data_IF_864232419122
#
_entry.id   IF_864232419122
#
_cell.length_a   1.000
_cell.length_b   1.000
_cell.length_c   1.000
_cell.angle_alpha   90.00
_cell.angle_beta   90.00
_cell.angle_gamma   90.00
#
_symmetry.space_group_name_H-M   'P 1'
#
loop_
_entity.id
_entity.type
_entity.pdbx_description
1 polymer ?
#
# COMPACT_ATOMS: atom_id res chain seq x y z
N UNK A 1 -44.38 22.56 -34.01
CA UNK A 1 -43.29 21.51 -34.42
C UNK A 1 -42.11 22.13 -34.08
N UNK A 2 -40.99 21.16 -33.81
CA UNK A 2 -39.98 21.78 -32.86
C UNK A 2 -38.28 21.71 -33.28
N UNK A 3 -38.10 23.11 -32.69
CA UNK A 3 -36.78 22.76 -32.65
C UNK A 3 -36.17 22.61 -31.27
N UNK A 4 -35.86 21.21 -31.49
CA UNK A 4 -34.91 20.62 -30.03
C UNK A 4 -33.82 20.63 -30.23
N UNK A 5 -33.06 22.16 -29.06
CA UNK A 5 -31.93 22.24 -29.35
C UNK A 5 -30.83 20.79 -29.07
N UNK A 6 -30.04 20.16 -29.67
CA UNK A 6 -29.45 18.72 -29.48
C UNK A 6 -28.76 18.47 -27.95
N UNK A 7 -29.28 17.62 -27.12
CA UNK A 7 -28.27 17.44 -26.20
C UNK A 7 -27.40 16.85 -26.46
N UNK A 8 -26.45 17.63 -26.18
CA UNK A 8 -24.70 17.32 -25.74
C UNK A 8 -24.91 15.60 -25.07
N UNK A 9 -24.80 14.65 -25.79
CA UNK A 9 -24.21 13.80 -25.33
C UNK A 9 -23.34 13.59 -23.87
N UNK A 10 -23.61 13.42 -23.06
CA UNK A 10 -22.22 13.70 -21.79
C UNK A 10 -21.73 12.35 -22.46
N UNK A 11 -20.43 12.85 -22.40
CA UNK A 11 -19.27 11.80 -23.42
C UNK A 11 -19.16 10.79 -22.19
N UNK A 12 -18.85 10.06 -21.69
CA UNK A 12 -18.10 9.13 -20.92
C UNK A 12 -17.38 9.73 -20.27
N UNK A 13 -16.93 10.11 -18.78
CA UNK A 13 -15.67 10.71 -18.26
C UNK A 13 -14.67 9.72 -18.38
N UNK A 14 -13.72 10.48 -19.43
CA UNK A 14 -12.82 9.77 -20.16
C UNK A 14 -12.08 8.94 -19.38
N UNK A 15 -12.01 7.25 -19.67
CA UNK A 15 -11.41 6.58 -18.62
C UNK A 15 -10.07 6.93 -18.50
N UNK A 16 -9.78 6.89 -16.89
CA UNK A 16 -8.42 7.42 -16.90
C UNK A 16 -7.19 6.78 -17.53
N UNK A 17 -6.27 7.14 -17.52
CA UNK A 17 -5.44 6.46 -18.20
C UNK A 17 -4.69 5.13 -17.21
N UNK A 18 -4.20 4.54 -18.10
CA UNK A 18 -3.66 2.79 -17.56
C UNK A 18 -2.87 3.25 -16.27
N UNK A 19 -2.05 4.14 -16.38
CA UNK A 19 -0.78 4.40 -15.13
C UNK A 19 -2.02 4.81 -13.79
N UNK A 20 -2.55 5.95 -13.89
CA UNK A 20 -3.62 6.40 -13.02
C UNK A 20 -4.76 5.19 -12.36
N UNK A 21 -5.25 3.96 -13.24
CA UNK A 21 -5.98 3.10 -12.63
C UNK A 21 -4.88 2.15 -11.90
N UNK A 22 -3.55 1.97 -12.32
CA UNK A 22 -2.98 1.34 -11.82
C UNK A 22 -2.74 1.49 -10.08
N UNK A 23 -2.50 3.01 -10.11
CA UNK A 23 -1.82 3.37 -8.73
C UNK A 23 -2.73 3.86 -7.66
N UNK A 24 -4.67 3.44 -8.47
CA UNK A 24 -5.38 3.83 -7.76
C UNK A 24 -5.51 2.15 -7.25
N UNK A 25 -5.31 0.85 -7.72
CA UNK A 25 -5.18 -0.43 -7.52
C UNK A 25 -4.20 -0.82 -6.01
N UNK A 26 -3.02 -0.36 -6.26
CA UNK A 26 -2.04 0.01 -5.49
C UNK A 26 -2.31 0.28 -4.18
N UNK A 27 -3.03 1.61 -4.66
CA UNK A 27 -3.29 2.62 -3.40
C UNK A 27 -4.48 1.36 -2.84
N UNK A 28 -5.41 0.43 -3.18
CA UNK A 28 -6.05 0.03 -2.73
C UNK A 28 -5.54 -1.14 -1.69
N UNK A 29 -4.69 -1.73 -2.68
CA UNK A 29 -4.26 -2.87 -1.72
C UNK A 29 -3.49 -2.20 -0.60
N UNK A 30 -2.50 -1.31 -0.54
CA UNK A 30 -1.62 -0.94 0.33
C UNK A 30 -2.68 -0.46 1.50
N UNK A 31 -4.38 -0.03 1.36
CA UNK A 31 -4.82 0.37 2.06
C UNK A 31 -5.51 -0.47 3.21
N UNK A 32 -6.17 -1.71 2.49
CA UNK A 32 -6.78 -2.92 2.73
C UNK A 32 -5.62 -3.72 3.91
N UNK A 33 -4.37 -3.71 3.75
CA UNK A 33 -3.77 -4.96 4.33
C UNK A 33 -3.07 -3.94 5.20
N UNK A 34 -2.98 -2.45 5.08
CA UNK A 34 -2.35 -1.58 6.43
C UNK A 34 -3.69 -1.72 7.47
N UNK A 35 -4.72 -1.79 7.57
CA UNK A 35 -5.74 -1.76 8.67
C UNK A 35 -5.47 -2.81 9.65
N UNK A 36 -5.51 -4.27 8.98
CA UNK A 36 -5.27 -4.96 10.17
C UNK A 36 -3.72 -4.85 10.71
N UNK A 37 -2.93 -4.41 10.11
CA UNK A 37 -1.64 -4.04 10.22
C UNK A 37 -1.42 -2.89 11.56
N UNK A 38 -2.19 -2.19 11.13
CA UNK A 38 -2.36 -0.78 11.98
C UNK A 38 -2.94 -1.29 13.18
N UNK A 39 -4.50 -1.97 13.29
CA UNK A 39 -4.58 -2.37 14.55
C UNK A 39 -3.80 -3.38 15.57
N UNK A 40 -3.18 -4.63 14.94
CA UNK A 40 -1.78 -5.50 15.21
C UNK A 40 -0.61 -4.59 15.79
N UNK A 41 -0.82 -3.47 15.43
CA UNK A 41 0.70 -3.15 16.34
C UNK A 41 0.44 -2.42 17.62
N UNK A 42 -1.03 -2.43 18.03
CA UNK A 42 -1.12 -1.60 19.25
C UNK A 42 -0.91 -2.73 20.59
N UNK A 43 -1.05 -3.71 20.26
CA UNK A 43 -0.97 -5.12 21.53
C UNK A 43 0.68 -5.55 21.06
N UNK A 44 1.21 -5.01 20.01
CA UNK A 44 2.48 -5.22 19.65
C UNK A 44 3.25 -3.58 20.42
N UNK A 45 2.64 -2.67 20.39
CA UNK A 45 3.28 -1.62 20.87
C UNK A 45 2.80 -1.99 22.64
N UNK A 46 1.74 -2.72 23.24
CA UNK A 46 1.73 -3.08 24.42
C UNK A 46 2.62 -3.67 25.02
N UNK A 47 3.29 -4.91 24.44
CA UNK A 47 4.55 -5.75 24.21
C UNK A 47 5.61 -5.35 24.62
N UNK A 48 5.52 -4.30 23.64
CA UNK A 48 6.95 -3.06 23.30
C UNK A 48 7.33 -2.53 25.04
N UNK A 49 5.99 -2.23 25.60
CA UNK A 49 5.73 -1.25 26.90
C UNK A 49 5.92 -2.12 28.18
N UNK A 50 5.49 -3.46 27.96
CA UNK A 50 5.97 -4.25 28.83
C UNK A 50 7.24 -4.71 28.73
N UNK A 51 8.27 -4.65 28.07
CA UNK A 51 9.48 -4.96 28.05
C UNK A 51 10.07 -3.67 28.62
N UNK A 52 9.64 -2.66 28.29
CA UNK A 52 10.40 -1.34 28.46
C UNK A 52 9.76 -0.61 30.24
N UNK A 53 8.79 -1.64 30.51
CA UNK A 53 8.27 -0.88 32.12
C UNK A 53 9.79 -1.56 32.70
N UNK A 54 9.67 -0.43 33.73
CA UNK A 54 10.69 -0.10 34.44
C UNK A 54 12.48 0.13 34.54
N UNK A 55 12.54 -0.94 32.85
CA UNK A 55 13.59 -0.07 32.92
C UNK A 55 14.18 0.99 31.95
N UNK A 56 13.24 1.85 31.70
CA UNK A 56 13.13 3.59 31.32
C UNK A 56 12.56 4.14 32.16
N UNK A 57 12.93 6.28 31.77
CA UNK A 57 11.78 6.66 32.99
C UNK A 57 10.53 6.53 32.43
N UNK A 58 9.47 6.77 33.31
CA UNK A 58 7.65 6.24 33.29
C UNK A 58 7.49 7.58 32.01
N UNK A 59 7.98 8.53 32.35
CA UNK A 59 7.25 10.12 31.48
C UNK A 59 7.63 9.46 29.55
N UNK A 60 9.25 9.07 29.58
CA UNK A 60 9.77 8.26 28.44
C UNK A 60 8.69 7.45 27.70
N UNK A 61 8.15 6.61 28.56
CA UNK A 61 7.44 5.01 27.91
C UNK A 61 6.24 5.69 27.83
N UNK A 62 5.34 6.26 28.64
CA UNK A 62 4.23 6.74 28.20
C UNK A 62 4.49 7.99 26.86
N UNK A 63 4.99 8.91 27.02
CA UNK A 63 5.50 9.84 25.86
C UNK A 63 5.28 9.07 24.22
N UNK A 64 6.02 7.72 24.35
CA UNK A 64 5.95 6.64 23.46
C UNK A 64 5.12 6.33 22.86
N UNK A 65 4.13 5.60 23.93
CA UNK A 65 3.04 5.23 23.72
C UNK A 65 1.82 6.26 23.56
N UNK A 66 2.20 7.33 24.07
CA UNK A 66 1.10 8.33 23.07
C UNK A 66 1.45 8.58 21.78
N UNK A 67 2.51 8.78 21.40
CA UNK A 67 3.40 9.00 20.20
C UNK A 67 2.71 7.64 19.08
N UNK A 68 2.59 6.42 19.76
CA UNK A 68 2.68 5.74 19.22
C UNK A 68 0.87 5.79 18.55
N UNK A 69 0.10 5.98 19.77
CA UNK A 69 -1.19 5.69 19.57
C UNK A 69 -1.80 7.29 18.75
N UNK A 70 -1.14 8.24 18.82
CA UNK A 70 -1.27 9.24 17.94
C UNK A 70 -0.98 9.22 16.24
N UNK A 71 0.52 8.48 16.03
CA UNK A 71 0.84 7.96 14.63
C UNK A 71 -0.25 7.01 14.00
N UNK A 72 -1.05 5.69 15.54
CA UNK A 72 -1.74 5.05 14.94
C UNK A 72 -3.51 5.75 14.57
N UNK A 73 -3.93 6.57 15.14
CA UNK A 73 -4.79 7.47 14.87
C UNK A 73 -5.19 8.48 13.72
N UNK A 74 -3.77 8.69 13.68
CA UNK A 74 -3.69 9.63 12.34
C UNK A 74 -3.55 8.81 10.67
N UNK A 75 -3.21 7.33 10.95
CA UNK A 75 -3.42 6.47 10.17
C UNK A 75 -4.95 6.36 9.54
N UNK A 76 -5.78 5.58 11.02
CA UNK A 76 -7.17 5.58 10.78
C UNK A 76 -7.95 6.64 10.19
N UNK A 77 -7.55 8.10 10.61
CA UNK A 77 -8.13 9.47 9.51
C UNK A 77 -7.80 9.13 8.22
N UNK A 78 -6.69 8.85 7.73
CA UNK A 78 -6.59 8.86 6.62
C UNK A 78 -7.09 7.90 5.92
N UNK A 79 -6.89 6.97 6.63
CA UNK A 79 -7.92 5.55 5.72
C UNK A 79 -9.51 6.08 5.77
N UNK A 80 -10.09 6.72 6.46
CA UNK A 80 -11.58 7.03 6.78
C UNK A 80 -11.92 8.14 5.25
N UNK A 81 -10.63 9.40 5.80
CA UNK A 81 -11.01 9.84 4.40
C UNK A 81 -10.46 9.68 2.93
N UNK A 82 -9.59 8.31 2.78
CA UNK A 82 -9.81 7.79 1.83
C UNK A 82 -10.68 7.43 1.18
N UNK A 83 -11.39 6.61 1.86
CA UNK A 83 -12.78 5.82 1.60
C UNK A 83 -14.04 6.96 1.12
N UNK A 84 -13.61 8.21 1.43
CA UNK A 84 -14.57 9.46 1.48
C UNK A 84 -14.38 9.83 -0.03
N UNK A 85 -12.98 9.46 -0.99
CA UNK A 85 -12.29 10.11 -1.83
C UNK A 85 -12.37 9.53 -2.87
N UNK A 86 -12.62 9.99 -4.12
CA UNK A 86 -12.29 9.55 -5.72
C UNK A 86 -11.10 8.54 -5.90
N UNK A 87 -11.19 8.03 -7.12
CA UNK A 87 -10.07 7.34 -7.47
C UNK A 87 -9.28 8.28 -8.10
N UNK A 88 -9.25 9.65 -8.53
CA UNK A 88 -8.30 10.36 -8.87
C UNK A 88 -7.29 11.13 -8.09
N UNK A 89 -7.75 10.96 -6.62
CA UNK A 89 -6.64 11.19 -5.64
C UNK A 89 -5.51 10.15 -5.03
N UNK A 90 -5.71 9.18 -5.58
CA UNK A 90 -4.54 8.00 -5.13
C UNK A 90 -3.09 8.48 -4.39
N UNK A 91 -2.29 8.99 -5.88
CA UNK A 91 -1.33 9.60 -5.53
C UNK A 91 -1.20 10.64 -4.05
N UNK A 92 -1.96 11.41 -3.96
CA UNK A 92 -2.23 12.27 -2.89
C UNK A 92 -2.37 11.81 -1.45
N UNK A 93 -2.98 10.65 -1.11
CA UNK A 93 -3.70 9.68 -0.32
C UNK A 93 -2.51 8.52 -0.17
N UNK A 94 -1.62 8.25 -1.08
CA UNK A 94 -0.35 7.60 -1.31
C UNK A 94 0.55 8.50 -0.36
N UNK A 95 0.74 9.46 -0.48
CA UNK A 95 1.90 10.42 -0.26
C UNK A 95 1.49 10.93 1.24
N UNK A 96 0.20 10.97 1.76
CA UNK A 96 -0.18 11.42 3.31
C UNK A 96 0.11 10.31 3.74
N UNK A 97 -0.18 8.93 3.54
CA UNK A 97 0.07 7.85 3.86
C UNK A 97 1.52 7.21 4.20
N UNK A 98 2.15 7.76 3.43
CA UNK A 98 3.84 7.38 3.55
C UNK A 98 4.62 8.25 4.45
N UNK A 99 3.62 9.88 4.53
CA UNK A 99 3.92 10.53 5.92
C UNK A 99 3.61 9.95 7.12
N UNK A 100 2.65 8.99 7.31
CA UNK A 100 2.29 8.69 8.58
C UNK A 100 3.20 7.18 9.07
N UNK A 101 3.57 6.71 7.61
CA UNK A 101 4.52 5.36 8.07
C UNK A 101 6.01 6.16 8.43
N UNK A 102 6.42 7.05 7.94
CA UNK A 102 7.87 7.88 8.56
C UNK A 102 7.70 8.26 9.81
N UNK A 103 6.40 8.62 10.19
CA UNK A 103 6.47 8.84 11.27
C UNK A 103 6.15 7.97 12.48
N UNK A 104 5.66 6.79 12.22
CA UNK A 104 5.52 5.27 12.65
C UNK A 104 7.28 4.75 12.46
N UNK A 105 8.00 4.55 11.56
CA UNK A 105 9.02 4.29 11.46
C UNK A 105 9.99 5.26 13.09
N UNK A 106 9.77 6.57 12.33
CA UNK A 106 10.82 7.23 13.25
C UNK A 106 10.18 6.66 14.86
N UNK A 107 9.03 6.60 15.24
CA UNK A 107 8.55 6.11 16.61
C UNK A 107 9.29 5.25 17.21
N UNK A 108 9.42 3.68 16.23
CA UNK A 108 10.30 2.66 16.58
C UNK A 108 11.57 2.55 16.31
N UNK A 109 12.02 3.17 15.14
CA UNK A 109 13.29 3.80 15.67
C UNK A 109 14.24 4.41 16.35
N UNK A 110 13.29 5.23 16.95
CA UNK A 110 13.31 6.26 18.04
C UNK A 110 13.93 5.13 19.34
N UNK A 111 13.00 4.07 19.47
CA UNK A 111 13.39 2.72 20.89
C UNK A 111 15.06 2.79 21.27
N UNK A 112 15.61 2.19 19.52
CA UNK A 112 16.74 1.52 20.23
C UNK A 112 18.03 2.17 20.17
N UNK A 113 17.63 3.70 19.91
CA UNK A 113 18.71 4.75 19.43
C UNK A 113 18.39 6.04 20.14
N UNK A 114 18.18 7.35 19.84
CA UNK A 114 17.84 8.16 20.62
C UNK A 114 17.09 8.26 22.33
N UNK A 115 15.90 7.33 21.71
CA UNK A 115 15.05 7.55 22.71
C UNK A 115 15.07 6.76 24.24
N UNK A 116 15.86 5.36 24.16
CA UNK A 116 16.46 4.49 24.78
C UNK A 116 17.73 3.81 24.45
N UNK A 117 18.64 5.17 24.79
CA UNK A 117 20.30 4.46 24.86
C UNK A 117 20.79 3.59 25.50
N UNK A 118 20.67 2.30 24.69
CA UNK A 118 20.98 0.43 25.50
C UNK A 118 22.60 0.33 24.89
N UNK A 119 23.54 1.05 25.58
CA UNK A 119 24.60 1.01 25.85
C UNK A 119 24.88 -0.60 25.79
N UNK A 120 25.66 -1.76 25.03
CA UNK A 120 25.92 -2.91 25.14
C UNK A 120 24.98 -3.36 26.13
N UNK A 121 23.73 -3.31 26.50
CA UNK A 121 22.76 -3.95 27.16
C UNK A 121 22.37 -5.09 26.80
N UNK A 122 22.11 -6.69 26.95
CA UNK A 122 20.68 -7.51 26.21
C UNK A 122 19.34 -6.52 25.64
N UNK A 123 19.42 -5.80 26.32
CA UNK A 123 17.87 -4.59 26.02
C UNK A 123 18.17 -4.11 24.74
N UNK A 124 19.22 -3.90 24.17
CA UNK A 124 19.48 -2.99 22.68
C UNK A 124 19.48 -4.12 21.48
N UNK A 125 20.09 -5.19 22.06
CA UNK A 125 19.96 -6.16 21.14
C UNK A 125 18.48 -6.73 21.31
N UNK A 126 17.52 -7.13 22.20
CA UNK A 126 16.35 -7.12 22.06
C UNK A 126 15.17 -5.65 20.91
N UNK A 127 15.74 -4.66 21.24
CA UNK A 127 15.37 -3.83 20.36
C UNK A 127 15.57 -4.10 18.73
N UNK A 128 16.85 -3.85 18.75
CA UNK A 128 17.06 -4.52 17.62
C UNK A 128 16.26 -5.29 16.49
N UNK A 129 16.10 -6.38 17.15
CA UNK A 129 15.42 -7.97 16.97
C UNK A 129 13.85 -7.49 16.68
N UNK A 130 13.34 -6.43 17.64
CA UNK A 130 12.25 -6.21 17.32
C UNK A 130 12.16 -4.76 16.56
N UNK A 131 12.63 -4.28 15.91
CA UNK A 131 13.26 -3.06 14.84
C UNK A 131 12.98 -4.35 13.41
N UNK A 132 13.99 -5.06 13.58
CA UNK A 132 14.30 -6.15 12.41
C UNK A 132 12.62 -7.05 12.09
N UNK A 133 12.02 -7.35 12.94
CA UNK A 133 11.08 -8.02 12.76
C UNK A 133 9.63 -7.48 12.45
N UNK A 134 9.62 -5.58 13.11
CA UNK A 134 8.71 -4.29 12.67
C UNK A 134 8.94 -4.65 11.17
N UNK A 135 10.44 -4.09 10.82
CA UNK A 135 10.71 -4.16 9.47
C UNK A 135 10.28 -5.44 8.68
N UNK A 136 10.15 -6.58 8.80
CA UNK A 136 9.70 -7.76 8.14
C UNK A 136 8.35 -7.66 7.85
N UNK A 137 7.60 -7.28 9.04
CA UNK A 137 6.17 -7.22 8.98
C UNK A 137 6.09 -5.99 8.04
N UNK A 138 6.45 -5.01 7.85
CA UNK A 138 6.65 -3.85 7.30
C UNK A 138 6.39 -4.48 5.69
N UNK A 139 7.55 -4.92 5.34
CA UNK A 139 7.79 -5.93 4.37
C UNK A 139 6.57 -6.21 3.61
N UNK A 140 6.07 -6.94 4.08
CA UNK A 140 4.95 -8.08 4.03
C UNK A 140 3.90 -7.30 3.76
N UNK A 141 3.38 -6.23 4.13
CA UNK A 141 1.93 -5.08 3.82
C UNK A 141 2.15 -4.22 3.37
N UNK A 142 3.40 -4.07 2.92
CA UNK A 142 4.03 -2.98 2.25
C UNK A 142 4.48 -2.81 0.99
N UNK A 143 5.12 -3.99 0.54
CA UNK A 143 5.60 -4.46 -0.72
C UNK A 143 5.33 -4.09 -1.78
N UNK A 144 3.61 -4.16 -2.14
CA UNK A 144 3.30 -3.54 -3.25
C UNK A 144 3.55 -2.45 -3.87
N UNK A 145 3.89 -1.38 -2.68
CA UNK A 145 4.18 -0.21 -2.76
C UNK A 145 5.68 0.69 -2.75
N UNK A 146 6.83 0.65 -3.40
CA UNK A 146 8.31 0.80 -2.71
C UNK A 146 8.08 1.75 -2.22
N UNK A 147 7.40 2.99 -2.70
CA UNK A 147 7.58 4.20 -1.69
C UNK A 147 7.19 4.55 -0.25
N UNK A 148 6.25 3.67 -0.64
CA UNK A 148 5.39 3.37 1.40
C UNK A 148 6.43 2.35 2.45
N UNK A 149 6.90 1.70 1.39
CA UNK A 149 7.45 0.43 1.80
C UNK A 149 8.81 0.87 2.65
N UNK A 150 9.30 1.89 2.10
CA UNK A 150 10.74 3.01 2.28
C UNK A 150 10.38 3.79 2.80
N UNK A 151 9.59 4.28 3.12
CA UNK A 151 8.93 5.52 4.03
C UNK A 151 8.49 5.01 5.28
N UNK A 152 8.33 4.00 5.53
CA UNK A 152 8.71 2.90 6.75
C UNK A 152 10.14 2.68 7.46
N UNK A 153 10.67 2.02 6.41
CA UNK A 153 11.87 0.86 6.79
C UNK A 153 12.82 1.50 6.97
N UNK A 154 13.08 2.77 6.00
CA UNK A 154 14.20 3.69 6.44
C UNK A 154 14.43 4.44 7.66
N UNK A 155 12.96 5.19 8.13
CA UNK A 155 13.52 5.66 9.22
C UNK A 155 13.09 5.10 10.83
N UNK A 156 12.76 3.65 10.49
CA UNK A 156 12.68 2.43 11.31
C UNK A 156 13.84 1.88 11.70
N UNK A 157 15.16 1.76 10.58
CA UNK A 157 16.33 1.23 10.87
C UNK A 157 16.99 1.92 10.92
N UNK A 158 17.47 2.77 10.12
CA UNK A 158 18.71 3.79 9.90
C UNK A 158 19.00 4.42 11.39
N UNK A 159 18.06 4.45 12.06
CA UNK A 159 18.80 5.45 13.30
C UNK A 159 19.60 4.11 14.49
N UNK A 160 18.46 2.95 14.44
CA UNK A 160 19.17 2.14 15.31
C UNK A 160 20.65 1.57 14.94
N UNK A 161 20.67 0.72 13.06
CA UNK A 161 22.18 0.92 12.41
C UNK A 161 23.14 1.59 12.87
N UNK A 162 22.83 3.31 12.59
CA UNK A 162 23.50 4.66 13.27
C UNK A 162 24.56 4.25 14.45
N UNK A 163 23.15 4.23 15.73
CA UNK A 163 23.70 3.96 16.62
C UNK A 163 24.47 3.15 17.25
N UNK A 164 24.53 1.63 16.79
CA UNK A 164 25.22 0.91 17.08
C UNK A 164 26.17 0.67 16.55
N UNK A 165 26.38 1.39 15.51
CA UNK A 165 27.95 1.22 14.84
C UNK A 165 28.60 2.58 15.54
N UNK A 166 27.81 3.47 16.01
CA UNK A 166 28.49 4.47 17.10
C UNK A 166 29.37 3.55 17.98
N UNK A 167 28.37 2.55 18.34
CA UNK A 167 28.59 2.14 19.87
C UNK A 167 30.46 1.36 19.91
N UNK A 168 30.63 0.95 18.21
CA UNK A 168 31.83 0.45 18.39
C UNK A 168 31.94 -1.00 19.08
N UNK A 169 31.34 -1.83 19.50
CA UNK A 169 31.60 -3.23 20.28
C UNK A 169 31.31 -4.29 19.41
N UNK A 170 32.18 -5.50 18.75
CA UNK A 170 32.43 -6.17 18.42
C UNK A 170 30.38 -7.17 17.69
N UNK A 171 29.60 -7.05 19.04
CA UNK A 171 28.92 -7.30 19.09
C UNK A 171 27.89 -6.24 18.22
N UNK A 172 27.98 -4.86 18.44
CA UNK A 172 27.09 -3.96 17.60
C UNK A 172 27.45 -3.65 16.31
N UNK A 173 28.82 -3.84 15.83
CA UNK A 173 29.57 -4.23 14.63
C UNK A 173 28.47 -4.71 13.64
N UNK A 174 29.09 -6.14 13.88
CA UNK A 174 28.31 -7.44 13.68
C UNK A 174 26.22 -7.05 13.55
N UNK A 175 25.71 -6.41 14.45
CA UNK A 175 24.65 -6.05 14.67
C UNK A 175 23.84 -5.43 13.22
N UNK A 176 25.09 -4.00 13.62
CA UNK A 176 24.46 -3.31 12.18
C UNK A 176 25.15 -3.72 10.99
N UNK A 177 26.34 -4.29 10.87
CA UNK A 177 26.34 -4.81 9.68
C UNK A 177 24.98 -5.71 8.76
N UNK A 178 24.64 -7.23 10.00
CA UNK A 178 23.31 -7.53 9.48
C UNK A 178 22.09 -7.17 9.14
N UNK A 179 22.29 -5.95 10.36
CA UNK A 179 20.50 -4.98 10.11
C UNK A 179 20.86 -4.36 8.69
N UNK A 180 22.13 -3.92 8.01
CA UNK A 180 22.48 -3.14 7.25
C UNK A 180 22.39 -3.96 5.94
N UNK A 181 22.56 -5.18 6.26
CA UNK A 181 22.64 -6.40 4.81
C UNK A 181 20.81 -6.96 5.10
N UNK A 182 20.57 -7.26 5.40
CA UNK A 182 18.47 -7.66 5.90
C UNK A 182 17.60 -5.81 5.05
N UNK A 183 18.26 -4.90 5.94
CA UNK A 183 17.79 -3.69 4.83
C UNK A 183 18.09 -3.57 3.47
N UNK A 184 19.41 -3.60 2.62
CA UNK A 184 19.64 -4.32 1.61
C UNK A 184 18.51 -5.06 0.96
N UNK A 185 18.60 -6.33 1.42
CA UNK A 185 17.42 -6.94 0.95
C UNK A 185 16.25 -7.00 0.82
N UNK A 186 15.56 -5.82 1.95
CA UNK A 186 13.91 -5.48 2.06
C UNK A 186 14.14 -4.18 0.78
N UNK A 187 15.09 -3.49 0.60
CA UNK A 187 14.97 -2.87 -0.68
C UNK A 187 14.92 -3.40 -1.98
N UNK A 188 15.71 -3.99 -2.05
CA UNK A 188 16.27 -4.82 -3.35
C UNK A 188 14.72 -5.44 -3.73
N UNK A 189 14.34 -6.26 -2.37
CA UNK A 189 13.31 -7.23 -2.89
C UNK A 189 11.66 -6.29 -2.74
N UNK A 190 11.86 -5.40 -2.21
CA UNK A 190 11.26 -4.53 -2.00
C UNK A 190 10.81 -3.44 -2.99
N UNK A 191 11.37 -3.05 -4.10
CA UNK A 191 11.22 -2.64 -5.20
C UNK A 191 10.70 -3.84 -6.63
N UNK A 192 11.13 -5.22 -6.36
CA UNK A 192 11.48 -6.08 -6.87
C UNK A 192 9.47 -6.82 -6.92
N UNK A 193 9.47 -6.71 -5.64
CA UNK A 193 7.55 -6.86 -5.32
C UNK A 193 6.81 -5.91 -5.77
N UNK A 194 7.22 -4.53 -5.91
CA UNK A 194 6.31 -3.28 -5.98
C UNK A 194 6.21 -3.12 -8.23
N UNK A 195 7.66 -3.80 -8.65
CA UNK A 195 7.28 -3.63 -9.75
C UNK A 195 6.31 -4.94 -10.34
N UNK A 196 6.22 -5.97 -9.85
CA UNK A 196 5.88 -6.93 -9.97
C UNK A 196 4.29 -6.74 -9.89
N UNK A 197 4.22 -6.34 -8.61
CA UNK A 197 2.42 -6.10 -8.44
C UNK A 197 2.21 -5.36 -9.85
N UNK A 198 2.84 -3.98 -9.99
CA UNK A 198 2.82 -2.84 -11.11
C UNK A 198 2.70 -3.98 -12.89
N UNK A 199 3.32 -4.60 -12.71
CA UNK A 199 2.88 -5.40 -14.19
C UNK A 199 1.83 -6.14 -13.67
N UNK A 200 1.63 -7.13 -12.70
CA UNK A 200 0.09 -7.98 -12.53
C UNK A 200 -1.20 -7.51 -12.52
N UNK A 201 -1.35 -6.36 -12.03
CA UNK A 201 -2.02 -5.18 -12.21
C UNK A 201 -2.71 -4.74 -13.37
N UNK A 202 -0.90 -4.35 -14.66
CA UNK A 202 -1.16 -3.64 -15.38
C UNK A 202 -1.99 -5.41 -16.84
N UNK A 203 -1.61 -6.11 -16.07
CA UNK A 203 -1.82 -7.01 -17.42
C UNK A 203 -2.90 -7.66 -17.20
N UNK A 204 -3.80 -7.42 -15.43
CA UNK A 204 -5.16 -7.88 -15.50
C UNK A 204 -5.94 -7.19 -16.20
N UNK A 205 -5.82 -5.21 -16.15
CA UNK A 205 -6.41 -4.32 -16.60
C UNK A 205 -6.78 -4.75 -18.47
N UNK A 206 -5.69 -5.03 -18.78
CA UNK A 206 -5.51 -5.39 -19.99
C UNK A 206 -6.85 -6.48 -20.43
N UNK A 207 -6.50 -7.65 -19.86
CA UNK A 207 -7.46 -8.50 -19.73
C UNK A 207 -8.90 -8.14 -19.99
N UNK A 208 -8.52 -7.09 -18.68
CA UNK A 208 -10.57 -7.03 -18.54
C UNK A 208 -11.19 -5.96 -19.81
N UNK A 209 -9.86 -5.21 -20.20
CA UNK A 209 -10.27 -4.45 -21.65
C UNK A 209 -10.42 -5.25 -22.66
N UNK A 210 -9.53 -6.46 -22.91
CA UNK A 210 -9.49 -7.23 -24.14
C UNK A 210 -11.00 -8.09 -23.94
N UNK A 211 -11.70 -8.37 -22.88
CA UNK A 211 -12.66 -9.51 -22.45
C UNK A 211 -13.99 -8.48 -22.89
N UNK A 212 -13.97 -6.90 -22.51
CA UNK A 212 -15.20 -6.14 -22.89
C UNK A 212 -15.02 -5.86 -24.33
N UNK A 213 -14.25 -5.51 -24.85
CA UNK A 213 -13.81 -5.93 -26.43
C UNK A 213 -14.50 -6.82 -27.38
N UNK A 214 -13.56 -8.33 -26.93
CA UNK A 214 -14.50 -9.72 -27.37
C UNK A 214 -16.35 -9.46 -27.28
N UNK A 215 -17.04 -9.35 -26.14
CA UNK A 215 -18.15 -9.26 -25.62
C UNK A 215 -19.02 -8.34 -26.56
N UNK A 216 -18.18 -6.91 -26.67
CA UNK A 216 -19.01 -5.99 -27.96
C UNK A 216 -19.09 -6.89 -28.83
N UNK A 217 -18.05 -6.95 -29.37
CA UNK A 217 -17.85 -7.52 -31.27
C UNK A 217 -18.80 -8.73 -31.17
N UNK A 218 -18.97 -9.45 -30.01
CA UNK A 218 -19.98 -11.18 -30.36
C UNK A 218 -21.29 -10.00 -30.09
N UNK A 219 -21.31 -9.24 -29.18
CA UNK A 219 -23.20 -8.57 -29.64
C UNK A 219 -23.61 -8.34 -31.04
N UNK A 220 -22.32 -7.56 -31.29
CA UNK A 220 -22.66 -7.28 -32.74
C UNK A 220 -22.92 -7.84 -33.65
N UNK A 221 -22.02 -9.07 -33.84
CA UNK A 221 -22.44 -9.91 -34.42
C UNK A 221 -23.72 -10.79 -34.70
N UNK A 222 -24.11 -10.92 -33.27
CA UNK A 222 -25.26 -11.23 -33.03
C UNK A 222 -26.50 -10.79 -33.54
N UNK A 223 -26.48 -9.39 -33.13
CA UNK A 223 -27.46 -8.74 -33.94
C UNK A 223 -27.20 -8.69 -35.07
N UNK A 224 -26.28 -8.83 -36.02
CA UNK A 224 -25.97 -8.74 -37.10
C UNK A 224 -26.45 -9.65 -37.83
N UNK A 225 -26.70 -11.61 -37.29
CA UNK A 225 -26.93 -12.47 -37.26
C UNK A 225 -28.54 -12.54 -37.55
N UNK A 226 -29.04 -11.94 -36.24
CA UNK A 226 -30.49 -11.47 -36.14
C UNK A 226 -31.31 -11.21 -36.76
N UNK A 227 -30.56 -9.88 -37.67
CA UNK A 227 -31.37 -9.05 -38.79
C UNK A 227 -31.25 -9.82 -40.01
N UNK A 228 -30.36 -10.63 -40.24
CA UNK A 228 -29.91 -11.38 -41.27
C UNK A 228 -31.35 -12.69 -41.48
N UNK A 229 -31.21 -12.82 -40.37
CA UNK A 229 -32.45 -14.26 -39.73
C UNK A 229 -34.13 -13.47 -40.21
N UNK A 230 -34.08 -12.38 -39.74
CA UNK A 230 -35.26 -11.82 -39.94
C UNK A 230 -35.36 -11.40 -41.27
N UNK A 231 -34.36 -11.28 -42.30
CA UNK A 231 -34.65 -10.75 -43.51
C UNK A 231 -35.05 -11.90 -44.30
N UNK A 232 -34.36 -12.86 -44.06
CA UNK A 232 -34.80 -14.46 -44.50
C UNK A 232 -35.63 -14.68 -44.39
N UNK A 233 -36.43 -14.76 -43.31
CA UNK A 233 -37.69 -15.00 -42.81
C UNK A 233 -39.21 -14.30 -43.36
N UNK A 234 -38.64 -12.83 -43.46
CA UNK A 234 -39.73 -11.96 -44.22
C UNK A 234 -39.89 -12.42 -46.09
N UNK A 235 -38.43 -12.25 -46.59
CA UNK A 235 -38.41 -12.63 -47.68
C UNK A 235 -38.90 -14.19 -48.23
N UNK A 236 -38.99 -15.51 -47.45
CA UNK A 236 -39.58 -16.66 -47.62
C UNK A 236 -40.94 -16.39 -47.10
N UNK A 237 -41.28 -15.99 -46.60
CA UNK A 237 -42.52 -15.29 -46.48
C UNK A 237 -43.59 -14.65 -47.52
N UNK A 238 -42.86 -13.69 -47.87
CA UNK A 238 -43.55 -13.31 -49.40
C UNK A 238 -43.45 -13.98 -50.52
N UNK A 239 -42.19 -14.68 -50.54
CA UNK A 239 -42.35 -15.90 -51.75
C UNK A 239 -43.18 -17.04 -51.91
N UNK A 240 -44.08 -16.85 -50.74
CA UNK A 240 -44.70 -17.65 -50.64
C UNK A 240 -46.01 -17.86 -50.68
N UNK A 241 -46.56 -16.67 -50.64
CA UNK A 241 -47.73 -15.43 -50.46
C UNK A 241 -47.75 -15.41 -52.10
N UNK A 242 -48.60 -15.88 -53.48
CA UNK A 242 -48.69 -15.19 -54.95
C UNK A 242 -49.08 -13.60 -54.97
#
# INVERSE_FOLDING_TARGET
>A
MPDQPSTMADSPPAALPLSAQVLALQAQLVFDRSRLSNLLSLPFAGLVGLLLWGQVAPALLTGWLAAKLAVCGWRLAIDWSHRRGGPVQAAHWLRRYGWAHVADGLVYGGLGSWLVPTHGSPLGTMLLATAICTAAVGFVVLSHHFGTLMAFVLPLMLPILAWQWQLGTPLSLYASAAGLLFLCLVVVDGWRAAQGTVAALRDRLRLDDLAAQRQAALEQAQQHSVVKNRFLATMSHEMRTP
#
